data_IF_715572237139
#
_entry.id   IF_715572237139
#
_cell.length_a   1.000
_cell.length_b   1.000
_cell.length_c   1.000
_cell.angle_alpha   90.00
_cell.angle_beta   90.00
_cell.angle_gamma   90.00
#
_symmetry.space_group_name_H-M   'P 1'
#
loop_
_entity.id
_entity.type
_entity.pdbx_description
1 polymer ?
#
# COMPACT_ATOMS: atom_id res chain seq x y z
N UNK A 1 13.14 -4.59 -20.90
CA UNK A 1 11.42 -3.95 -20.50
C UNK A 1 11.57 -5.31 -19.51
N UNK A 2 10.90 -4.82 -18.09
CA UNK A 2 10.75 -6.08 -16.93
C UNK A 2 8.98 -6.45 -17.24
N UNK A 3 9.29 -8.03 -17.35
CA UNK A 3 7.59 -8.64 -18.34
C UNK A 3 7.21 -8.54 -17.40
N UNK A 4 5.62 -7.85 -17.13
CA UNK A 4 5.07 -8.67 -15.74
C UNK A 4 4.58 -10.12 -15.95
N UNK A 5 3.96 -10.62 -14.68
CA UNK A 5 4.02 -12.09 -14.37
C UNK A 5 2.19 -11.57 -15.44
N UNK A 6 1.72 -12.44 -15.75
CA UNK A 6 0.67 -12.02 -16.64
C UNK A 6 -0.53 -13.40 -16.39
N UNK A 7 0.52 -14.52 -15.61
CA UNK A 7 -0.62 -15.51 -15.89
C UNK A 7 -0.57 -16.01 -14.09
N UNK A 8 -2.07 -16.39 -13.60
CA UNK A 8 -2.21 -16.17 -12.22
C UNK A 8 -1.69 -17.22 -11.35
N UNK A 9 -1.13 -18.24 -12.15
CA UNK A 9 -0.06 -18.91 -11.67
C UNK A 9 1.64 -18.41 -10.98
N UNK A 10 2.05 -17.83 -12.48
CA UNK A 10 3.07 -16.78 -12.17
C UNK A 10 2.75 -15.64 -11.24
N UNK A 11 1.87 -15.21 -11.08
CA UNK A 11 1.41 -13.94 -10.31
C UNK A 11 1.55 -14.65 -8.91
N UNK A 12 0.89 -15.19 -8.54
CA UNK A 12 1.00 -16.09 -7.33
C UNK A 12 2.38 -16.47 -6.73
N UNK A 13 2.74 -17.51 -7.35
CA UNK A 13 4.08 -17.83 -6.98
C UNK A 13 5.19 -17.07 -7.07
N UNK A 14 4.77 -15.70 -7.65
CA UNK A 14 5.82 -14.19 -7.38
C UNK A 14 4.82 -13.87 -6.10
N UNK A 15 3.99 -13.55 -5.69
CA UNK A 15 3.86 -12.80 -4.53
C UNK A 15 4.15 -13.50 -3.27
N UNK A 16 4.28 -15.21 -3.44
CA UNK A 16 4.35 -15.74 -2.37
C UNK A 16 5.84 -15.33 -2.59
N UNK A 17 6.81 -15.73 -3.38
CA UNK A 17 8.10 -15.15 -3.05
C UNK A 17 8.84 -13.88 -2.81
N UNK A 18 7.66 -12.97 -3.09
CA UNK A 18 7.79 -11.41 -2.60
C UNK A 18 7.77 -10.99 -1.01
N UNK A 19 6.60 -11.73 -0.50
CA UNK A 19 6.00 -12.05 0.83
C UNK A 19 6.90 -12.36 1.33
N UNK A 20 7.51 -13.72 1.60
CA UNK A 20 8.58 -14.15 1.82
C UNK A 20 9.76 -13.84 2.39
N UNK A 21 9.93 -13.24 1.19
CA UNK A 21 11.27 -11.84 1.01
C UNK A 21 11.57 -10.72 1.98
N UNK A 22 10.03 -9.94 1.85
CA UNK A 22 9.59 -9.42 3.12
C UNK A 22 9.66 -9.49 4.43
N UNK A 23 9.27 -10.80 5.17
CA UNK A 23 9.36 -11.43 6.37
C UNK A 23 10.79 -11.81 6.56
N UNK A 24 12.06 -11.85 5.48
CA UNK A 24 13.42 -12.46 6.09
C UNK A 24 13.78 -10.95 6.73
N UNK A 25 14.71 -11.53 7.75
CA UNK A 25 15.64 -10.02 8.10
C UNK A 25 16.85 -9.56 7.06
N UNK A 26 16.85 -8.43 6.70
CA UNK A 26 17.45 -7.74 6.33
C UNK A 26 18.77 -8.04 6.31
N UNK A 27 19.94 -7.95 5.67
CA UNK A 27 21.31 -8.27 5.57
C UNK A 27 22.07 -7.05 6.17
N UNK A 28 22.30 -6.52 7.64
CA UNK A 28 22.93 -5.35 8.18
C UNK A 28 24.37 -5.13 6.96
N UNK A 29 24.91 -5.95 6.47
CA UNK A 29 26.21 -5.78 5.66
C UNK A 29 25.92 -5.20 4.67
N UNK A 30 24.12 -5.23 4.10
CA UNK A 30 24.08 -4.50 2.95
C UNK A 30 24.18 -3.07 3.11
N UNK A 31 25.39 -2.65 2.04
CA UNK A 31 25.60 -1.09 2.06
C UNK A 31 24.57 -0.39 1.51
N UNK A 32 25.34 0.92 2.30
CA UNK A 32 24.28 1.83 2.44
C UNK A 32 23.72 2.33 1.54
N UNK A 33 24.21 2.05 0.28
CA UNK A 33 24.01 3.04 -1.03
C UNK A 33 22.70 2.29 -1.60
N UNK A 34 21.88 3.09 -2.56
CA UNK A 34 20.81 2.67 -2.72
C UNK A 34 21.03 1.09 -4.08
N UNK A 35 20.53 0.00 -3.89
CA UNK A 35 20.47 -0.74 -5.27
C UNK A 35 20.53 -0.59 -6.65
N UNK A 36 19.34 -0.03 -6.75
CA UNK A 36 18.85 0.92 -7.94
C UNK A 36 17.92 1.60 -7.75
N UNK A 37 18.19 2.45 -9.12
CA UNK A 37 17.70 4.00 -9.38
C UNK A 37 16.36 3.34 -10.15
N UNK A 38 15.41 3.43 -9.72
CA UNK A 38 14.13 3.01 -10.51
C UNK A 38 13.14 4.26 -11.05
N UNK A 39 12.98 4.41 -12.80
CA UNK A 39 12.20 5.09 -13.23
C UNK A 39 10.67 4.78 -13.06
N UNK A 40 9.73 5.24 -12.83
CA UNK A 40 8.26 5.32 -11.67
C UNK A 40 7.78 4.35 -12.77
N UNK A 41 7.38 3.94 -13.66
CA UNK A 41 7.07 3.21 -14.66
C UNK A 41 7.53 1.66 -14.73
N UNK A 42 8.98 1.58 -13.77
CA UNK A 42 9.29 0.36 -13.65
C UNK A 42 8.93 0.22 -12.40
N UNK A 43 8.98 0.33 -11.50
CA UNK A 43 8.24 0.85 -10.01
C UNK A 43 7.04 0.03 -9.53
N UNK A 44 7.28 -1.13 -10.34
CA UNK A 44 5.87 -2.23 -9.94
C UNK A 44 6.53 -3.05 -8.90
N UNK A 45 5.18 -3.78 -8.18
CA UNK A 45 5.01 -4.23 -7.03
C UNK A 45 5.98 -6.00 -7.49
N UNK A 46 5.74 -6.22 -8.37
CA UNK A 46 6.75 -7.57 -8.53
C UNK A 46 8.55 -7.03 -8.59
N UNK A 47 8.77 -5.90 -8.73
CA UNK A 47 10.08 -5.66 -8.71
C UNK A 47 10.69 -4.77 -7.34
N UNK A 48 10.15 -4.03 -6.69
CA UNK A 48 10.22 -3.38 -5.74
C UNK A 48 9.90 -3.99 -4.31
N UNK A 49 9.16 -5.07 -4.17
CA UNK A 49 9.08 -6.07 -3.06
C UNK A 49 10.54 -7.29 -3.27
N UNK A 50 11.22 -7.13 -3.86
CA UNK A 50 12.38 -8.11 -4.29
C UNK A 50 13.99 -6.92 -3.95
N UNK A 51 13.63 -6.01 -3.66
CA UNK A 51 14.64 -4.91 -3.01
C UNK A 51 14.81 -4.49 -1.62
N UNK A 52 15.56 -4.36 -1.30
CA UNK A 52 15.74 -3.57 -0.16
C UNK A 52 16.52 -2.14 0.30
N UNK A 53 16.75 -1.49 -0.77
CA UNK A 53 17.23 -0.15 -0.92
C UNK A 53 16.88 0.35 -2.39
N UNK A 54 15.85 1.39 -2.23
CA UNK A 54 15.91 1.26 -4.13
C UNK A 54 15.57 3.48 -3.64
N UNK A 55 15.93 3.67 -4.66
CA UNK A 55 15.35 4.85 -5.42
C UNK A 55 14.25 5.39 -5.95
N UNK A 56 12.79 6.01 -6.20
CA UNK A 56 12.24 5.65 -7.46
C UNK A 56 11.88 7.33 -7.49
N UNK A 57 12.09 7.46 -8.51
CA UNK A 57 11.88 8.96 -9.25
C UNK A 57 10.06 9.39 -9.20
N UNK A 58 9.80 10.27 -7.92
CA UNK A 58 8.44 11.14 -8.01
C UNK A 58 7.69 10.99 -9.09
N UNK A 59 6.49 10.96 -9.15
CA UNK A 59 5.12 11.39 -10.15
C UNK A 59 5.59 12.26 -10.76
N UNK A 60 5.91 13.53 -10.35
CA UNK A 60 5.66 15.10 -11.39
C UNK A 60 7.19 14.96 -11.61
N UNK A 61 8.39 14.12 -11.58
CA UNK A 61 9.74 14.26 -12.08
C UNK A 61 10.71 14.88 -11.32
N UNK A 62 10.16 16.09 -10.17
CA UNK A 62 10.96 16.76 -9.98
C UNK A 62 12.17 16.41 -8.54
N UNK A 63 11.74 14.65 -8.02
CA UNK A 63 12.44 14.30 -7.20
C UNK A 63 12.85 12.92 -6.98
N UNK A 64 13.52 12.15 -6.45
CA UNK A 64 13.47 11.20 -5.69
C UNK A 64 13.03 10.35 -4.78
N UNK A 65 12.28 9.59 -4.08
CA UNK A 65 11.81 9.30 -2.72
C UNK A 65 12.84 7.69 -2.38
N UNK A 66 13.70 7.83 -1.57
CA UNK A 66 14.34 6.74 -1.02
C UNK A 66 13.38 5.77 -0.62
N UNK A 67 13.25 4.42 -0.80
CA UNK A 67 12.70 3.31 -0.04
C UNK A 67 14.09 2.98 0.34
N UNK A 68 12.79 1.90 1.58
CA UNK A 68 14.21 1.31 2.49
C UNK A 68 13.16 0.12 3.08
N UNK A 69 13.58 -1.32 2.93
CA UNK A 69 12.81 -2.71 3.61
C UNK A 69 13.11 -2.05 5.19
N UNK A 70 12.20 -2.40 5.48
CA UNK A 70 12.15 -2.28 7.21
C UNK A 70 10.96 -4.07 7.54
N UNK A 71 11.56 -5.35 7.76
CA UNK A 71 10.25 -6.47 8.25
C UNK A 71 9.89 -6.08 9.20
N UNK A 72 10.13 -5.53 10.21
CA UNK A 72 9.36 -5.21 11.32
C UNK A 72 8.30 -4.23 11.13
N UNK A 73 8.46 -3.07 10.62
CA UNK A 73 8.13 -2.44 9.96
C UNK A 73 6.64 -3.57 9.20
N UNK A 74 7.20 -4.06 8.17
CA UNK A 74 6.05 -4.47 7.61
C UNK A 74 5.42 -5.57 8.30
N UNK A 75 5.85 -6.26 9.41
CA UNK A 75 4.67 -7.17 10.13
C UNK A 75 4.02 -6.29 10.81
N UNK A 76 4.13 -4.94 11.43
CA UNK A 76 3.31 -4.62 12.19
C UNK A 76 2.26 -3.80 11.08
N UNK A 77 2.39 -3.39 10.57
CA UNK A 77 1.24 -2.60 9.55
C UNK A 77 0.62 -3.66 9.00
N UNK A 78 1.11 -5.15 8.49
CA UNK A 78 0.46 -6.08 7.82
C UNK A 78 -0.85 -6.83 8.92
N UNK A 79 0.06 -6.77 10.33
CA UNK A 79 -0.89 -6.96 11.20
C UNK A 79 -1.77 -6.34 11.60
N UNK A 80 -1.89 -5.22 11.50
CA UNK A 80 -2.70 -4.10 11.49
C UNK A 80 -3.84 -4.14 10.72
N UNK A 81 -3.45 -3.76 9.59
CA UNK A 81 -4.02 -4.01 7.94
C UNK A 81 -5.07 -5.32 8.48
N UNK A 82 -4.71 -6.50 8.56
CA UNK A 82 -5.42 -7.56 9.00
C UNK A 82 -6.68 -7.03 9.86
N UNK A 83 -6.16 -6.72 11.21
CA UNK A 83 -6.83 -6.53 12.11
C UNK A 83 -8.01 -5.31 11.82
N UNK A 84 -7.74 -4.02 10.56
CA UNK A 84 -8.85 -3.08 10.21
C UNK A 84 -9.57 -4.46 9.26
N UNK A 85 -8.39 -4.90 8.46
CA UNK A 85 -10.54 -5.59 7.58
C UNK A 85 -10.93 -6.19 8.18
N UNK A 86 -10.68 -7.36 8.84
CA UNK A 86 -11.54 -8.16 9.81
C UNK A 86 -12.76 -7.03 10.40
N UNK A 87 -12.20 -5.96 11.45
CA UNK A 87 -12.82 -4.88 12.12
C UNK A 87 -13.91 -4.26 11.37
N UNK A 88 -13.84 -4.21 9.58
CA UNK A 88 -14.07 -3.62 8.91
C UNK A 88 -15.14 -4.60 8.29
N UNK A 89 -14.94 -5.74 7.62
CA UNK A 89 -15.61 -7.08 7.77
C UNK A 89 -16.93 -7.07 8.24
N UNK A 90 -16.92 -7.26 9.94
CA UNK A 90 -17.77 -6.99 10.95
C UNK A 90 -18.52 -5.95 11.46
N UNK A 91 -18.35 -4.72 10.96
CA UNK A 91 -18.86 -3.66 11.25
C UNK A 91 -19.34 -3.35 9.90
N UNK A 92 -19.64 -3.73 8.21
CA UNK A 92 -19.85 -3.50 7.31
C UNK A 92 -21.37 -3.65 7.11
N UNK A 93 -21.88 -4.08 7.67
CA UNK A 93 -23.52 -4.48 7.23
C UNK A 93 -24.41 -3.37 8.57
N UNK A 94 -23.77 -3.21 9.77
CA UNK A 94 -23.90 -2.10 10.70
C UNK A 94 -23.98 -0.99 10.14
N UNK A 95 -22.61 -0.31 9.45
CA UNK A 95 -22.20 1.29 8.95
C UNK A 95 -23.03 1.46 7.48
N UNK A 96 -23.00 0.05 6.78
CA UNK A 96 -24.05 -0.19 5.27
C UNK A 96 -25.24 0.69 5.77
N UNK A 97 -26.02 0.14 6.69
CA UNK A 97 -27.50 0.52 7.39
C UNK A 97 -27.09 1.93 8.02
N UNK A 98 -26.26 2.23 8.63
CA UNK A 98 -26.23 3.74 9.20
C UNK A 98 -25.75 4.75 8.14
N UNK A 99 -25.15 4.39 7.27
CA UNK A 99 -25.21 5.06 6.10
C UNK A 99 -26.34 5.86 5.07
N UNK A 100 -27.17 4.67 4.79
CA UNK A 100 -28.31 5.18 4.40
C UNK A 100 -28.94 5.75 5.40
N UNK A 101 -29.68 5.30 6.33
CA UNK A 101 -30.65 5.98 6.81
C UNK A 101 -29.88 7.13 7.32
N UNK A 102 -28.93 7.75 7.48
CA UNK A 102 -28.26 8.93 7.25
C UNK A 102 -28.13 9.74 5.52
N UNK A 103 -28.26 8.58 5.00
CA UNK A 103 -28.43 10.02 3.43
C UNK A 103 -28.99 11.14 3.24
N UNK A 104 -29.69 10.82 3.66
CA UNK A 104 -31.05 12.07 3.35
C UNK A 104 -30.49 13.38 4.15
N UNK A 105 -29.83 13.19 5.41
CA UNK A 105 -29.23 14.43 6.24
C UNK A 105 -27.59 14.74 5.90
N UNK A 106 -26.79 13.88 5.48
CA UNK A 106 -25.61 13.96 4.56
C UNK A 106 -25.81 14.86 3.05
N UNK A 107 -26.89 14.64 2.56
CA UNK A 107 -27.54 15.04 1.45
C UNK A 107 -28.13 16.81 1.15
N UNK A 108 -28.82 17.23 2.55
CA UNK A 108 -29.45 17.60 2.64
C UNK A 108 -28.76 19.31 2.75
N UNK A 109 -28.89 20.30 1.95
CA UNK A 109 -28.88 21.60 2.03
C UNK A 109 -28.03 22.48 2.87
N UNK A 110 -29.86 22.41 4.15
CA UNK A 110 -29.64 23.10 4.95
C UNK A 110 -28.90 22.13 5.78
N UNK A 111 -28.42 21.04 5.92
CA UNK A 111 -27.54 20.72 6.62
C UNK A 111 -26.31 20.84 6.22
N UNK A 112 -25.60 21.18 4.97
CA UNK A 112 -24.09 21.60 4.69
C UNK A 112 -24.54 23.17 4.96
N UNK A 113 -25.61 24.06 4.81
CA UNK A 113 -25.73 25.85 5.31
C UNK A 113 -24.80 25.69 6.58
N UNK A 114 -25.12 24.69 7.41
CA UNK A 114 -24.47 24.31 8.88
C UNK A 114 -23.27 24.63 8.83
N UNK A 115 -22.59 23.90 8.11
CA UNK A 115 -21.17 23.75 7.46
C UNK A 115 -20.20 25.16 7.29
N UNK A 116 -21.02 25.60 5.88
CA UNK A 116 -20.23 26.73 5.27
C UNK A 116 -20.58 27.62 5.56
N UNK A 117 -22.18 28.13 6.47
CA UNK A 117 -22.33 29.27 6.79
C UNK A 117 -21.85 29.72 7.79
N UNK A 118 -20.53 28.72 9.04
CA UNK A 118 -20.25 29.10 10.12
C UNK A 118 -19.07 29.79 10.11
#
# INVERSE_FOLDING_TARGET
MLTPPTNPVTIGATLLKRLAHQLRPVDDRARPRPQLSLARQDARWFVLSGLDRVTVSTADGRGVTYRKRDPRAFRSMLARSMALHRELAREFPRLRKLYRDAAPELTDRTGWKRIFDA
#
